data_IF_661810292226
#
_entry.id   IF_661810292226
#
_cell.length_a   1.000
_cell.length_b   1.000
_cell.length_c   1.000
_cell.angle_alpha   90.00
_cell.angle_beta   90.00
_cell.angle_gamma   90.00
#
_symmetry.space_group_name_H-M   'P 1'
#
loop_
_entity.id
_entity.type
_entity.pdbx_description
1 polymer ?
#
# COMPACT_ATOMS: atom_id res chain seq x y z
N UNK A 1 65.70 62.42 -51.30
CA UNK A 1 64.50 62.90 -50.08
C UNK A 1 63.81 62.01 -50.32
N UNK A 2 63.11 62.08 -49.65
CA UNK A 2 63.10 61.79 -47.88
C UNK A 2 63.40 60.32 -46.72
N UNK A 3 63.60 60.04 -45.81
CA UNK A 3 63.65 59.40 -45.29
C UNK A 3 62.65 59.71 -44.42
N UNK A 4 61.73 58.64 -43.44
CA UNK A 4 61.29 58.09 -42.21
C UNK A 4 61.09 56.94 -41.95
N UNK A 5 62.02 56.27 -41.42
CA UNK A 5 62.07 55.60 -40.55
C UNK A 5 60.79 55.62 -38.99
N UNK A 6 59.53 54.92 -38.58
CA UNK A 6 58.39 55.25 -38.09
C UNK A 6 58.72 53.95 -37.04
N UNK A 7 58.73 54.21 -35.74
CA UNK A 7 59.38 53.38 -34.58
C UNK A 7 57.79 52.53 -34.20
N UNK A 8 57.89 51.21 -33.74
CA UNK A 8 56.87 50.20 -33.08
C UNK A 8 57.24 51.18 -31.96
N UNK A 9 56.18 51.57 -31.28
CA UNK A 9 56.02 51.94 -29.96
C UNK A 9 54.75 51.05 -29.30
N UNK A 10 55.32 50.52 -28.38
CA UNK A 10 53.99 49.53 -27.04
C UNK A 10 52.58 49.68 -27.55
N UNK A 11 52.19 48.40 -28.04
CA UNK A 11 50.88 48.18 -27.80
C UNK A 11 51.09 47.07 -26.91
N UNK A 12 50.60 47.07 -25.41
CA UNK A 12 50.37 46.32 -24.17
C UNK A 12 49.68 46.77 -23.27
N UNK A 13 49.49 47.70 -23.72
CA UNK A 13 48.16 47.70 -22.42
C UNK A 13 46.21 47.90 -22.77
N UNK A 14 46.06 47.53 -24.23
CA UNK A 14 44.77 47.35 -24.53
C UNK A 14 44.32 45.78 -24.47
N UNK A 15 45.30 44.90 -24.26
CA UNK A 15 44.80 43.28 -24.34
C UNK A 15 44.56 43.20 -23.10
N UNK A 16 45.21 44.07 -21.96
CA UNK A 16 45.20 43.31 -20.66
C UNK A 16 43.69 43.95 -19.76
N UNK A 17 42.85 45.05 -20.72
CA UNK A 17 41.37 45.56 -20.41
C UNK A 17 40.56 44.50 -20.30
N UNK A 18 40.86 44.09 -21.68
CA UNK A 18 39.53 42.92 -22.44
C UNK A 18 39.07 41.99 -21.16
N UNK A 19 40.05 41.18 -20.93
CA UNK A 19 39.42 40.02 -19.76
C UNK A 19 38.97 40.32 -18.54
N UNK A 20 39.46 41.90 -18.38
CA UNK A 20 39.40 42.86 -16.80
C UNK A 20 37.72 43.29 -17.02
N UNK A 21 36.91 43.19 -18.12
CA UNK A 21 35.75 43.57 -18.37
C UNK A 21 34.92 41.80 -18.75
N UNK A 22 35.28 40.90 -18.96
CA UNK A 22 34.80 39.52 -18.68
C UNK A 22 34.97 39.41 -17.15
N UNK A 23 35.98 39.19 -16.61
CA UNK A 23 35.86 38.88 -14.88
C UNK A 23 35.11 39.74 -14.10
N UNK A 24 35.28 41.51 -14.58
CA UNK A 24 33.82 42.26 -13.70
C UNK A 24 32.62 41.84 -14.08
N UNK A 25 32.27 41.34 -15.49
CA UNK A 25 31.05 40.85 -15.49
C UNK A 25 30.20 39.26 -14.68
N UNK A 26 31.80 38.63 -14.90
CA UNK A 26 31.11 37.37 -14.26
C UNK A 26 31.27 37.69 -12.70
N UNK A 27 31.72 38.95 -11.86
CA UNK A 27 31.82 38.94 -10.57
C UNK A 27 30.39 39.75 -10.18
N UNK A 28 30.02 40.70 -10.88
CA UNK A 28 28.65 40.73 -10.90
C UNK A 28 27.63 40.27 -11.04
N UNK A 29 27.19 38.93 -11.89
CA UNK A 29 26.63 37.86 -11.78
C UNK A 29 26.52 36.62 -10.87
N UNK A 30 27.65 36.78 -10.40
CA UNK A 30 27.79 36.00 -9.24
C UNK A 30 27.36 36.67 -8.01
N UNK A 31 27.36 38.19 -7.93
CA UNK A 31 26.80 38.56 -6.99
C UNK A 31 25.37 38.95 -6.65
N UNK A 32 24.78 38.80 -8.20
CA UNK A 32 23.63 39.31 -8.23
C UNK A 32 22.86 37.71 -7.87
N UNK A 33 23.06 36.55 -7.85
CA UNK A 33 23.15 35.00 -8.21
C UNK A 33 23.47 35.02 -6.25
N UNK A 34 24.01 35.53 -5.72
CA UNK A 34 24.37 35.08 -4.52
C UNK A 34 23.18 36.06 -3.59
N UNK A 35 22.58 37.50 -4.41
CA UNK A 35 21.49 38.29 -3.50
C UNK A 35 20.36 37.40 -3.52
N UNK A 36 20.51 36.99 -4.38
CA UNK A 36 18.90 35.99 -4.97
C UNK A 36 18.77 34.94 -3.82
N UNK A 37 19.88 34.14 -4.11
CA UNK A 37 20.07 32.71 -3.34
C UNK A 37 19.84 33.59 -1.53
N UNK A 38 20.00 34.25 -1.56
CA UNK A 38 20.39 34.99 -0.14
C UNK A 38 18.95 35.52 -0.05
N UNK A 39 18.65 36.51 -0.60
CA UNK A 39 16.37 36.61 -1.02
C UNK A 39 16.20 35.35 0.15
N UNK A 40 16.00 34.31 -1.26
CA UNK A 40 15.18 32.95 -0.73
C UNK A 40 15.79 32.46 0.39
N UNK A 41 16.97 32.61 0.76
CA UNK A 41 17.42 32.18 2.18
C UNK A 41 17.10 32.67 3.54
N UNK A 42 16.56 33.80 3.16
CA UNK A 42 16.08 34.59 3.99
C UNK A 42 14.64 34.26 4.60
N UNK A 43 13.92 33.98 3.79
CA UNK A 43 12.28 33.42 3.69
C UNK A 43 12.23 32.20 4.96
N UNK A 44 12.33 32.97 5.86
CA UNK A 44 11.59 32.31 7.03
C UNK A 44 11.45 31.17 7.47
N UNK A 45 12.21 31.16 8.84
CA UNK A 45 12.27 30.46 10.13
C UNK A 45 10.85 30.14 10.41
N UNK A 46 9.69 31.48 10.47
CA UNK A 46 8.37 31.57 11.36
C UNK A 46 7.43 30.95 10.06
N UNK A 47 7.72 30.45 9.14
CA UNK A 47 6.36 29.73 8.42
C UNK A 47 6.61 27.99 8.77
N UNK A 48 7.79 27.47 8.91
CA UNK A 48 8.54 26.32 9.51
C UNK A 48 8.14 26.15 11.12
N UNK A 49 8.44 27.39 12.01
CA UNK A 49 7.73 27.03 13.34
C UNK A 49 6.25 27.56 13.28
N UNK A 50 5.68 27.84 12.98
CA UNK A 50 4.14 28.30 12.59
C UNK A 50 3.92 26.45 12.04
N UNK A 51 4.51 25.75 11.14
CA UNK A 51 3.98 24.44 10.99
C UNK A 51 4.43 23.32 11.96
N UNK A 52 5.44 23.54 12.46
CA UNK A 52 5.95 22.44 13.93
C UNK A 52 5.03 23.33 14.67
N UNK A 53 4.53 24.36 15.35
CA UNK A 53 3.99 24.75 15.94
C UNK A 53 2.35 23.76 16.50
N UNK A 54 1.28 23.93 14.86
CA UNK A 54 0.42 23.27 14.55
C UNK A 54 0.49 21.84 14.74
N UNK A 55 1.33 21.03 13.97
CA UNK A 55 1.76 19.97 13.85
C UNK A 55 2.05 19.22 15.53
N UNK A 56 2.91 20.17 16.25
CA UNK A 56 3.08 19.73 18.29
C UNK A 56 1.89 19.83 18.51
N UNK A 57 0.86 21.01 18.07
CA UNK A 57 -0.66 20.72 19.02
C UNK A 57 -1.40 19.76 18.66
N UNK A 58 -1.03 19.41 17.47
CA UNK A 58 -2.22 18.36 17.31
C UNK A 58 -1.62 16.67 17.51
N UNK A 59 -0.23 16.59 17.55
CA UNK A 59 0.20 15.03 18.58
C UNK A 59 0.32 15.09 19.56
N UNK A 60 0.29 16.84 20.61
CA UNK A 60 -0.01 16.75 21.94
C UNK A 60 -1.56 16.97 21.88
N UNK A 61 -1.81 15.76 22.17
CA UNK A 61 -3.41 15.42 22.61
C UNK A 61 -3.39 15.26 23.92
N UNK A 62 -3.53 16.49 24.92
CA UNK A 62 -4.06 16.27 26.24
C UNK A 62 -5.14 15.22 26.46
N UNK A 63 -5.36 14.86 27.73
CA UNK A 63 -6.62 13.36 27.67
C UNK A 63 -7.77 14.24 27.55
N UNK A 64 -8.29 12.77 27.23
CA UNK A 64 -9.64 13.75 26.45
C UNK A 64 -10.81 14.10 27.29
N UNK A 65 -10.61 15.39 27.53
CA UNK A 65 -12.16 15.74 28.49
C UNK A 65 -12.91 16.68 27.70
N UNK A 66 -14.03 16.47 27.25
CA UNK A 66 -14.93 17.56 26.55
C UNK A 66 -14.67 18.52 25.37
N UNK A 67 -15.97 18.55 24.52
CA UNK A 67 -16.22 19.28 23.34
C UNK A 67 -15.79 19.44 22.34
N UNK A 68 -16.20 19.12 21.48
CA UNK A 68 -15.70 19.69 19.76
C UNK A 68 -14.87 20.62 19.24
N UNK A 69 -14.02 20.74 18.30
CA UNK A 69 -13.01 21.52 18.34
C UNK A 69 -13.97 22.69 17.08
N UNK A 70 -13.72 23.73 17.75
CA UNK A 70 -14.45 24.99 16.26
C UNK A 70 -13.05 24.85 15.47
N UNK A 71 -13.25 24.70 14.24
CA UNK A 71 -11.43 24.43 13.56
C UNK A 71 -11.66 26.12 12.94
N UNK A 72 -10.86 26.79 12.94
CA UNK A 72 -10.22 28.59 12.42
C UNK A 72 -10.23 27.36 10.93
N UNK A 73 -10.86 27.45 9.87
CA UNK A 73 -10.84 27.37 8.42
C UNK A 73 -10.14 28.64 7.89
N UNK A 74 -8.75 28.41 6.91
CA UNK A 74 -8.23 28.98 6.15
C UNK A 74 -8.94 29.81 5.15
N UNK A 75 -10.31 30.21 5.28
CA UNK A 75 -10.60 30.52 3.74
C UNK A 75 -11.61 31.86 3.93
N UNK A 76 -10.87 32.61 3.32
CA UNK A 76 -10.82 34.51 3.65
C UNK A 76 -12.47 34.65 3.97
N UNK A 77 -13.17 34.11 2.94
CA UNK A 77 -14.87 33.95 2.54
C UNK A 77 -15.69 32.53 3.29
N UNK A 78 -16.35 32.46 4.13
CA UNK A 78 -17.75 31.55 4.53
C UNK A 78 -18.57 31.95 3.27
N UNK A 79 -18.83 31.25 2.34
CA UNK A 79 -19.90 31.06 1.58
C UNK A 79 -21.27 30.75 2.64
N UNK A 80 -22.00 30.61 1.85
CA UNK A 80 -23.31 30.84 3.00
C UNK A 80 -23.48 29.18 3.11
N UNK A 81 -23.43 29.00 4.49
CA UNK A 81 -23.87 28.33 5.23
C UNK A 81 -25.06 27.53 4.77
N UNK A 82 -25.51 26.58 4.14
CA UNK A 82 -26.75 25.43 3.49
C UNK A 82 -27.25 25.58 4.49
N UNK A 83 -28.50 26.16 4.85
CA UNK A 83 -29.54 25.86 5.73
C UNK A 83 -30.82 24.84 5.52
N UNK A 84 -29.98 24.34 4.82
CA UNK A 84 -30.87 22.47 4.64
C UNK A 84 -30.21 21.89 5.86
N UNK A 85 -31.45 21.94 6.33
CA UNK A 85 -31.64 20.99 7.79
C UNK A 85 -31.53 19.31 6.99
N UNK A 86 -30.60 18.32 6.92
CA UNK A 86 -30.98 17.24 6.44
C UNK A 86 -31.66 16.70 7.98
N UNK A 87 -33.07 16.62 7.75
CA UNK A 87 -33.48 15.82 8.81
C UNK A 87 -32.82 14.07 9.06
N UNK A 88 -32.10 13.90 10.08
CA UNK A 88 -31.43 12.90 10.70
C UNK A 88 -30.18 12.66 10.90
N UNK A 89 -29.55 13.30 11.71
CA UNK A 89 -27.97 13.35 12.85
C UNK A 89 -27.46 13.82 13.64
N UNK A 90 -29.09 13.90 15.00
CA UNK A 90 -28.45 13.66 16.35
C UNK A 90 -28.33 12.59 16.55
N UNK A 91 -26.83 12.33 16.46
CA UNK A 91 -26.20 11.32 17.46
C UNK A 91 -25.65 11.88 18.58
N UNK A 92 -26.59 12.08 19.78
CA UNK A 92 -26.04 12.49 20.99
C UNK A 92 -25.00 11.51 21.13
N UNK A 93 -23.65 12.46 21.28
CA UNK A 93 -22.76 11.51 21.67
C UNK A 93 -22.83 10.43 23.00
N UNK A 94 -23.23 9.38 22.75
CA UNK A 94 -23.26 8.59 24.11
C UNK A 94 -21.47 8.05 24.66
N UNK A 95 -21.47 8.13 25.07
CA UNK A 95 -19.91 7.71 25.94
C UNK A 95 -19.66 6.40 25.98
N UNK A 96 -19.05 5.65 24.80
CA UNK A 96 -18.91 4.67 24.73
C UNK A 96 -18.54 3.61 25.73
N UNK A 97 -18.52 2.48 25.98
CA UNK A 97 -17.96 1.63 27.27
C UNK A 97 -16.67 2.29 27.53
N UNK A 98 -16.46 2.53 28.67
CA UNK A 98 -15.31 2.91 29.65
C UNK A 98 -14.58 1.44 29.37
N UNK A 99 -13.16 1.40 28.88
CA UNK A 99 -12.52 -0.15 28.94
C UNK A 99 -12.20 -0.61 30.46
N UNK A 100 -12.48 -1.38 30.57
CA UNK A 100 -11.98 -2.02 32.04
C UNK A 100 -10.52 -2.11 31.91
N UNK A 101 -10.07 -1.92 33.00
CA UNK A 101 -8.73 -2.41 33.13
C UNK A 101 -7.71 -3.28 33.10
N UNK A 102 -8.31 -4.35 32.64
CA UNK A 102 -8.41 -5.63 32.75
C UNK A 102 -8.87 -6.21 30.93
N UNK A 103 -9.01 -5.74 29.99
CA UNK A 103 -9.32 -5.48 28.98
C UNK A 103 -7.34 -5.95 28.36
N UNK A 104 -6.91 -7.09 28.31
CA UNK A 104 -5.37 -7.59 27.64
C UNK A 104 -5.24 -6.93 26.39
N UNK A 105 -4.35 -6.12 26.82
CA UNK A 105 -4.16 -5.34 25.38
C UNK A 105 -4.20 -6.71 24.08
N UNK A 106 -5.16 -7.19 23.34
CA UNK A 106 -4.96 -7.17 22.36
C UNK A 106 -3.81 -6.71 21.35
N UNK A 107 -3.11 -5.97 21.52
CA UNK A 107 -2.06 -5.76 20.62
C UNK A 107 -0.77 -6.62 20.67
N UNK A 108 -1.01 -7.71 20.81
CA UNK A 108 -0.28 -9.51 20.52
C UNK A 108 0.22 -8.92 19.32
N UNK A 109 -0.48 -8.63 18.23
CA UNK A 109 0.10 -8.05 16.70
C UNK A 109 1.06 -7.32 16.92
N UNK A 110 2.24 -6.98 18.19
CA UNK A 110 3.16 -5.98 17.91
C UNK A 110 4.61 -6.87 17.64
N UNK A 111 4.40 -8.34 17.59
CA UNK A 111 5.69 -8.78 16.94
C UNK A 111 5.53 -9.78 15.32
N UNK A 112 5.72 -8.20 14.16
CA UNK A 112 5.59 -8.66 12.70
C UNK A 112 7.03 -9.55 13.04
N UNK A 113 6.79 -10.76 13.05
CA UNK A 113 7.98 -12.38 12.70
C UNK A 113 8.83 -11.84 11.40
N UNK A 114 9.95 -12.02 10.91
CA UNK A 114 10.83 -11.87 10.52
C UNK A 114 11.04 -12.76 9.83
N UNK A 115 10.56 -13.46 7.99
CA UNK A 115 10.94 -14.64 7.65
C UNK A 115 12.29 -14.53 7.51
N UNK A 116 12.44 -16.20 6.27
CA UNK A 116 13.37 -16.38 6.00
C UNK A 116 14.43 -15.01 5.23
N UNK A 117 15.60 -14.71 5.30
CA UNK A 117 16.22 -13.67 4.47
C UNK A 117 16.34 -13.66 3.56
N UNK A 118 15.85 -13.11 2.60
CA UNK A 118 15.68 -12.22 1.16
C UNK A 118 16.74 -12.06 0.35
N UNK A 119 18.50 -11.93 0.70
CA UNK A 119 19.55 -12.00 -0.04
C UNK A 119 19.37 -13.45 -0.53
N UNK A 120 19.94 -14.35 0.52
CA UNK A 120 19.90 -15.91 0.31
C UNK A 120 18.87 -17.00 -0.83
N UNK A 121 17.33 -16.08 -0.75
CA UNK A 121 16.48 -16.68 -1.92
C UNK A 121 16.81 -15.52 -2.91
N UNK A 122 17.10 -14.57 -3.01
CA UNK A 122 17.35 -13.89 -4.51
C UNK A 122 18.45 -14.60 -4.72
N UNK A 123 19.69 -14.82 -4.14
CA UNK A 123 20.62 -15.29 -4.78
C UNK A 123 20.33 -16.91 -5.80
N UNK A 124 19.44 -17.94 -4.41
CA UNK A 124 18.95 -18.95 -4.80
C UNK A 124 17.93 -18.95 -6.31
N UNK A 125 16.82 -17.64 -6.43
CA UNK A 125 16.55 -17.70 -7.69
C UNK A 125 16.68 -17.33 -8.56
N UNK A 126 18.08 -16.66 -8.50
CA UNK A 126 18.94 -15.87 -9.87
C UNK A 126 19.65 -16.84 -10.17
N UNK A 127 19.76 -17.85 -9.38
CA UNK A 127 20.63 -19.35 -10.11
C UNK A 127 19.89 -20.25 -10.60
N UNK A 128 18.70 -20.29 -10.15
CA UNK A 128 17.68 -21.26 -10.80
C UNK A 128 17.22 -20.89 -11.67
N UNK A 129 16.39 -19.40 -11.94
CA UNK A 129 16.09 -18.70 -13.17
C UNK A 129 16.92 -18.10 -14.09
N UNK A 130 17.95 -18.11 -14.10
CA UNK A 130 19.28 -18.03 -14.69
C UNK A 130 18.80 -17.99 -16.48
N UNK A 131 18.33 -19.04 -16.91
CA UNK A 131 18.14 -19.25 -17.88
C UNK A 131 17.01 -18.28 -18.67
N UNK A 132 15.95 -18.30 -17.75
CA UNK A 132 14.45 -17.70 -17.88
C UNK A 132 15.35 -16.06 -18.60
N UNK A 133 15.92 -15.52 -17.52
CA UNK A 133 16.43 -14.16 -17.19
C UNK A 133 17.26 -13.94 -18.25
N UNK A 134 18.15 -14.76 -19.13
CA UNK A 134 18.54 -14.33 -19.92
C UNK A 134 18.17 -14.60 -21.42
N UNK A 135 16.54 -15.18 -21.38
CA UNK A 135 15.84 -14.82 -22.26
C UNK A 135 14.52 -13.63 -22.29
N UNK A 136 15.06 -13.16 -21.11
CA UNK A 136 14.19 -11.73 -20.74
C UNK A 136 12.59 -12.06 -20.26
N UNK A 137 12.45 -13.21 -19.81
CA UNK A 137 10.87 -13.84 -19.37
C UNK A 137 10.97 -13.89 -18.20
N UNK A 138 11.86 -14.09 -17.13
CA UNK A 138 11.79 -13.40 -15.95
C UNK A 138 12.56 -12.57 -15.26
N UNK A 139 12.43 -11.54 -14.24
CA UNK A 139 13.39 -11.22 -14.27
C UNK A 139 13.10 -10.83 -12.09
N UNK A 140 14.48 -10.92 -11.38
CA UNK A 140 14.41 -11.11 -9.54
C UNK A 140 14.67 -9.52 -9.27
N UNK A 141 13.94 -8.75 -8.66
CA UNK A 141 14.39 -7.91 -7.98
C UNK A 141 14.25 -7.60 -5.95
N UNK A 142 15.13 -7.14 -5.54
CA UNK A 142 15.05 -7.47 -4.03
C UNK A 142 14.80 -5.50 -3.68
N UNK A 143 13.49 -5.30 -3.12
CA UNK A 143 13.69 -3.68 -2.47
C UNK A 143 13.54 -4.45 -0.95
N UNK A 144 13.77 -3.06 0.22
CA UNK A 144 13.66 -3.06 1.20
C UNK A 144 12.25 -4.15 2.32
N UNK A 145 11.08 -4.90 1.84
CA UNK A 145 10.38 -5.34 2.26
C UNK A 145 9.77 -6.30 1.65
N UNK A 146 10.22 -6.34 -0.06
CA UNK A 146 9.68 -7.72 -0.60
C UNK A 146 10.52 -7.94 -1.64
N UNK A 147 10.99 -9.28 -1.89
CA UNK A 147 11.74 -10.19 -3.24
C UNK A 147 10.81 -10.10 -4.11
N UNK A 148 10.56 -9.42 -5.34
CA UNK A 148 10.11 -10.20 -6.22
C UNK A 148 10.23 -10.82 -7.84
N UNK A 149 9.50 -11.77 -8.01
CA UNK A 149 9.88 -12.70 -9.48
C UNK A 149 8.83 -11.95 -10.09
N UNK A 150 9.28 -11.30 -11.51
CA UNK A 150 8.34 -10.84 -12.29
C UNK A 150 8.26 -11.81 -13.55
N UNK A 151 7.65 -12.21 -14.16
CA UNK A 151 7.25 -13.56 -14.76
C UNK A 151 6.52 -12.77 -15.85
N UNK A 152 6.68 -13.31 -17.31
CA UNK A 152 6.11 -12.72 -18.74
C UNK A 152 5.26 -13.52 -18.96
N UNK A 153 3.68 -12.64 -19.04
CA UNK A 153 2.76 -13.76 -18.59
C UNK A 153 2.36 -14.75 -20.44
N UNK A 154 3.09 -14.20 -20.99
CA UNK A 154 2.60 -15.02 -22.44
C UNK A 154 3.60 -16.25 -22.23
N UNK A 155 4.78 -16.81 -21.29
CA UNK A 155 5.24 -18.06 -21.13
C UNK A 155 4.04 -18.64 -20.06
N UNK A 156 3.39 -17.71 -19.23
CA UNK A 156 2.46 -18.79 -18.82
C UNK A 156 1.03 -18.81 -18.51
N UNK A 157 0.86 -17.91 -19.87
CA UNK A 157 -0.43 -18.36 -20.13
C UNK A 157 -0.96 -17.56 -21.75
N UNK A 158 -2.08 -18.50 -22.65
CA UNK A 158 -1.74 -17.79 -23.67
C UNK A 158 -2.70 -16.53 -23.71
N UNK A 159 -2.86 -15.61 -24.88
CA UNK A 159 -3.53 -14.09 -25.25
C UNK A 159 -5.16 -14.53 -24.66
N UNK A 160 -5.91 -14.22 -23.97
CA UNK A 160 -6.51 -13.56 -23.11
C UNK A 160 -7.06 -14.80 -22.82
N UNK A 161 -6.47 -15.88 -22.25
CA UNK A 161 -6.51 -16.87 -21.07
C UNK A 161 -6.06 -16.86 -19.34
N UNK A 162 -6.34 -17.33 -18.46
CA UNK A 162 -6.15 -17.54 -17.27
C UNK A 162 -5.72 -19.43 -17.31
N UNK A 163 -6.10 -19.78 -18.20
CA UNK A 163 -5.72 -20.90 -18.55
C UNK A 163 -3.66 -21.42 -18.19
N UNK A 164 -3.06 -21.93 -16.83
CA UNK A 164 -1.73 -21.71 -16.71
C UNK A 164 -1.31 -22.96 -18.50
N UNK A 165 0.04 -22.39 -18.80
CA UNK A 165 0.64 -23.50 -19.38
C UNK A 165 1.29 -24.75 -18.92
N UNK A 166 1.93 -25.71 -19.84
CA UNK A 166 2.96 -26.39 -19.26
C UNK A 166 4.25 -25.80 -18.84
N UNK A 167 4.66 -25.29 -19.63
CA UNK A 167 6.05 -24.34 -19.54
C UNK A 167 5.66 -23.71 -18.09
N UNK A 168 4.68 -22.84 -17.70
CA UNK A 168 3.81 -22.55 -16.42
C UNK A 168 4.52 -23.55 -15.47
N UNK A 169 3.74 -24.67 -15.66
CA UNK A 169 3.99 -25.32 -14.48
C UNK A 169 5.54 -25.70 -14.13
N UNK A 170 6.41 -26.11 -15.13
CA UNK A 170 7.52 -26.48 -15.17
C UNK A 170 8.06 -24.71 -14.35
N UNK A 171 8.04 -23.66 -14.55
CA UNK A 171 9.09 -22.33 -14.28
C UNK A 171 8.07 -22.61 -12.20
N UNK A 172 7.21 -22.54 -12.45
CA UNK A 172 6.65 -22.65 -11.04
C UNK A 172 6.92 -23.70 -9.94
N UNK A 173 7.53 -24.68 -10.61
CA UNK A 173 7.94 -25.85 -9.78
C UNK A 173 9.64 -25.75 -9.65
N UNK A 174 10.28 -24.72 -9.99
CA UNK A 174 11.18 -24.30 -9.71
C UNK A 174 11.39 -23.55 -8.93
N UNK A 175 10.67 -22.23 -8.88
CA UNK A 175 10.13 -21.52 -7.81
C UNK A 175 9.65 -22.38 -6.67
N UNK A 176 8.23 -23.15 -6.17
CA UNK A 176 8.60 -23.63 -5.27
C UNK A 176 9.43 -24.47 -4.52
N UNK A 177 10.79 -25.00 -5.20
CA UNK A 177 11.52 -25.75 -4.70
C UNK A 177 12.28 -24.71 -3.79
N UNK A 178 12.18 -23.52 -3.78
CA UNK A 178 12.96 -22.47 -3.11
C UNK A 178 12.31 -21.72 -2.40
N UNK A 179 10.90 -21.75 -2.75
CA UNK A 179 9.61 -20.98 -1.76
C UNK A 179 8.94 -21.97 -0.66
N UNK A 180 9.37 -23.40 -0.88
CA UNK A 180 8.36 -24.36 0.34
C UNK A 180 9.08 -24.51 1.44
N UNK A 181 10.43 -24.28 1.59
CA UNK A 181 11.29 -24.10 2.70
C UNK A 181 11.52 -22.91 3.73
N UNK A 182 10.54 -22.17 3.13
CA UNK A 182 11.02 -20.44 3.57
C UNK A 182 9.57 -20.48 4.28
N UNK A 183 9.36 -19.52 5.32
CA UNK A 183 8.09 -19.49 6.28
C UNK A 183 7.21 -17.55 5.18
N UNK A 184 8.10 -16.91 4.30
CA UNK A 184 7.41 -15.99 4.27
C UNK A 184 5.97 -15.88 3.52
N UNK A 185 5.29 -14.38 3.86
CA UNK A 185 4.17 -14.27 2.99
C UNK A 185 4.51 -13.76 1.55
N UNK A 186 3.63 -14.70 0.97
CA UNK A 186 4.02 -14.43 -0.28
C UNK A 186 2.60 -13.63 -1.16
N UNK A 187 2.85 -12.29 -2.23
CA UNK A 187 1.54 -12.54 -2.79
C UNK A 187 2.07 -12.53 -4.09
N UNK A 188 0.50 -13.18 -5.26
CA UNK A 188 0.52 -13.39 -6.47
C UNK A 188 0.22 -12.25 -7.18
N UNK A 189 0.63 -10.87 -7.81
CA UNK A 189 -0.33 -9.74 -8.15
C UNK A 189 -0.25 -10.16 -9.77
N UNK A 190 -1.40 -10.22 -10.50
CA UNK A 190 -1.43 -10.03 -11.84
C UNK A 190 -1.83 -8.87 -12.68
N UNK A 191 -0.97 -9.09 -13.64
CA UNK A 191 -1.24 -7.09 -14.34
C UNK A 191 -1.51 -7.55 -16.21
N UNK A 192 -2.11 -6.93 -16.77
CA UNK A 192 -2.22 -6.82 -17.78
C UNK A 192 -1.85 -5.56 -18.52
N UNK A 193 -1.84 -5.56 -19.94
CA UNK A 193 -1.27 -4.27 -21.35
C UNK A 193 -3.00 -3.45 -20.98
N UNK A 194 -3.02 -2.61 -21.87
CA UNK A 194 -3.96 -1.73 -22.31
C UNK A 194 -5.14 -2.09 -23.12
N UNK A 195 -4.70 -3.32 -23.56
CA UNK A 195 -5.65 -3.71 -24.75
C UNK A 195 -6.99 -3.84 -23.57
N UNK A 196 -8.17 -3.52 -24.60
CA UNK A 196 -8.84 -4.09 -23.17
C UNK A 196 -9.45 -5.37 -23.85
N UNK A 197 -9.71 -6.13 -22.96
CA UNK A 197 -10.36 -7.41 -22.93
C UNK A 197 -11.65 -7.46 -22.55
N UNK A 198 -12.38 -8.25 -23.41
CA UNK A 198 -14.08 -8.55 -23.40
C UNK A 198 -14.37 -9.97 -24.18
N UNK A 199 -14.49 -10.77 -23.62
CA UNK A 199 -14.64 -11.84 -24.18
C UNK A 199 -15.63 -12.86 -22.82
N UNK A 200 -15.86 -14.41 -23.26
CA UNK A 200 -16.98 -14.78 -22.98
C UNK A 200 -16.83 -14.86 -21.31
N UNK A 201 -15.27 -15.08 -20.62
CA UNK A 201 -15.09 -15.81 -19.60
C UNK A 201 -14.37 -14.05 -18.70
N UNK A 202 -14.47 -13.16 -19.36
CA UNK A 202 -13.47 -12.19 -18.65
C UNK A 202 -13.71 -10.75 -19.35
N UNK A 203 -14.66 -10.12 -18.24
CA UNK A 203 -15.53 -8.74 -18.77
C UNK A 203 -14.45 -7.23 -19.03
N UNK A 204 -13.34 -8.25 -17.95
CA UNK A 204 -12.48 -6.50 -18.48
C UNK A 204 -10.85 -7.30 -17.59
N UNK A 205 -9.69 -5.97 -17.86
CA UNK A 205 -8.62 -6.84 -17.34
C UNK A 205 -8.06 -6.30 -16.36
N UNK A 206 -9.26 -6.28 -15.10
CA UNK A 206 -9.15 -6.15 -14.28
C UNK A 206 -9.53 -7.72 -13.42
N UNK A 207 -10.22 -8.44 -14.41
CA UNK A 207 -11.11 -9.83 -13.79
C UNK A 207 -10.22 -10.72 -14.67
N UNK A 208 -9.24 -10.58 -15.65
CA UNK A 208 -8.40 -11.45 -15.97
C UNK A 208 -6.93 -11.75 -15.29
N UNK A 209 -6.36 -10.34 -14.61
CA UNK A 209 -5.70 -10.18 -13.85
C UNK A 209 -5.74 -11.00 -12.95
N UNK A 210 -6.81 -11.02 -11.79
CA UNK A 210 -7.31 -12.02 -10.86
C UNK A 210 -7.12 -12.85 -10.85
N UNK A 211 -7.80 -13.60 -12.46
CA UNK A 211 -8.00 -14.91 -12.35
C UNK A 211 -6.30 -15.62 -12.98
N UNK A 212 -5.79 -14.92 -13.62
CA UNK A 212 -4.37 -15.46 -14.07
C UNK A 212 -3.06 -16.06 -12.42
N UNK A 213 -3.44 -14.35 -11.31
CA UNK A 213 -2.89 -14.32 -9.54
C UNK A 213 -3.59 -15.52 -9.14
N UNK A 214 -5.08 -16.18 -9.44
CA UNK A 214 -5.05 -16.88 -8.73
C UNK A 214 -4.85 -18.39 -9.60
N UNK A 215 -4.79 -18.45 -10.92
CA UNK A 215 -4.27 -19.43 -11.20
C UNK A 215 -2.87 -19.97 -10.89
N UNK A 216 -2.13 -19.02 -11.16
CA UNK A 216 -0.73 -19.30 -10.32
C UNK A 216 -0.73 -19.94 -9.18
N UNK A 217 -1.24 -19.23 -7.90
CA UNK A 217 -1.69 -19.49 -6.56
C UNK A 217 -2.09 -20.97 -6.78
N UNK A 218 -3.13 -21.42 -7.57
CA UNK A 218 -3.46 -22.82 -7.44
C UNK A 218 -2.53 -24.23 -7.93
N UNK A 219 -1.61 -23.41 -8.71
CA UNK A 219 -0.22 -24.35 -9.12
C UNK A 219 0.52 -24.40 -7.88
N UNK A 220 0.63 -22.99 -7.06
CA UNK A 220 1.63 -22.96 -5.88
C UNK A 220 1.40 -24.21 -4.84
N UNK A 221 0.08 -23.91 -4.81
CA UNK A 221 -0.86 -24.92 -3.86
C UNK A 221 -0.31 -26.08 -4.14
N UNK A 222 -0.19 -26.30 -5.20
CA UNK A 222 -0.48 -27.84 -5.59
C UNK A 222 1.25 -28.05 -5.98
N UNK A 223 1.82 -27.81 -5.99
CA UNK A 223 3.06 -27.68 -5.74
C UNK A 223 3.59 -27.86 -3.83
N UNK A 224 2.65 -27.66 -3.50
CA UNK A 224 2.89 -27.62 -1.62
C UNK A 224 3.27 -26.56 -0.40
N UNK A 225 3.24 -25.54 -1.42
CA UNK A 225 2.97 -23.83 -0.77
C UNK A 225 2.11 -23.92 0.34
N UNK A 226 2.95 -23.51 1.37
CA UNK A 226 1.40 -23.50 2.46
C UNK A 226 0.16 -21.97 1.92
N UNK A 227 -1.19 -22.49 1.27
CA UNK A 227 -1.92 -21.64 1.28
C UNK A 227 -2.48 -20.43 2.27
N UNK A 228 -2.24 -20.18 3.50
CA UNK A 228 -2.27 -19.54 4.76
C UNK A 228 -1.40 -18.35 4.11
N UNK A 229 -0.06 -18.31 3.64
CA UNK A 229 1.02 -17.89 3.89
C UNK A 229 1.19 -16.96 2.31
N UNK A 230 -0.53 -17.50 1.58
CA UNK A 230 -0.65 -16.86 0.21
C UNK A 230 -1.94 -16.11 0.22
N UNK A 231 -1.75 -14.89 -0.87
CA UNK A 231 -2.56 -13.70 -1.15
C UNK A 231 -2.59 -13.19 -2.41
N UNK A 232 -3.59 -13.25 -2.98
CA UNK A 232 -3.51 -12.42 -4.55
C UNK A 232 -4.03 -11.12 -4.45
N UNK A 233 -3.31 -10.37 -5.49
CA UNK A 233 -3.86 -9.03 -6.12
C UNK A 233 -3.73 -8.94 -7.14
N UNK A 234 -5.26 -8.35 -7.37
CA UNK A 234 -5.03 -7.84 -9.42
C UNK A 234 -5.15 -6.12 -9.79
N UNK A 235 -4.03 -5.94 -10.35
CA UNK A 235 -3.98 -5.07 -10.72
C UNK A 235 -4.68 -3.82 -12.09
N UNK A 236 -5.01 -5.02 -12.84
CA UNK A 236 -4.95 -4.97 -14.15
C UNK A 236 -3.83 -4.17 -15.14
N UNK A 237 -4.84 -3.19 -15.99
CA UNK A 237 -3.71 -2.22 -16.87
C UNK A 237 -3.37 -1.01 -16.20
N UNK A 238 -3.19 -0.88 -14.80
CA UNK A 238 -3.70 0.65 -14.19
C UNK A 238 -1.86 0.92 -13.88
N UNK A 239 -1.20 -0.63 -13.87
CA UNK A 239 0.21 -0.36 -13.64
C UNK A 239 1.62 -0.87 -14.29
N UNK A 240 1.16 0.03 -15.35
CA UNK A 240 2.44 -0.34 -16.05
C UNK A 240 3.94 0.01 -16.16
N UNK A 241 4.64 -0.69 -16.50
CA UNK A 241 6.29 -0.46 -16.01
C UNK A 241 6.75 -0.37 -17.53
N UNK A 242 6.11 -0.40 -18.63
CA UNK A 242 6.66 -0.09 -20.25
C UNK A 242 5.56 0.81 -20.78
N UNK A 243 5.86 1.27 -21.94
CA UNK A 243 5.39 2.16 -22.73
C UNK A 243 3.97 0.80 -23.69
N UNK A 244 2.90 1.32 -23.29
CA UNK A 244 1.57 0.59 -24.08
C UNK A 244 1.36 1.00 -25.36
N UNK A 245 2.20 2.06 -26.24
CA UNK A 245 2.34 2.05 -27.35
C UNK A 245 2.93 1.20 -28.28
N UNK A 246 3.86 0.64 -27.72
CA UNK A 246 4.81 -0.29 -28.54
C UNK A 246 4.41 -1.78 -28.07
N UNK A 247 4.56 -2.63 -28.95
CA UNK A 247 4.57 -4.42 -28.79
C UNK A 247 4.82 -4.91 -27.52
N UNK A 248 6.27 -4.52 -27.57
CA UNK A 248 7.13 -4.75 -26.67
C UNK A 248 6.61 -4.63 -24.70
N UNK A 249 6.61 -3.17 -25.15
CA UNK A 249 6.12 -2.69 -23.79
C UNK A 249 5.37 -3.11 -23.08
N UNK A 250 3.66 -3.34 -24.05
CA UNK A 250 2.69 -4.20 -23.96
C UNK A 250 3.19 -5.22 -23.63
N UNK A 251 4.18 -6.37 -23.64
CA UNK A 251 4.46 -7.77 -23.39
C UNK A 251 5.36 -7.52 -22.18
N UNK A 252 5.75 -6.67 -21.62
CA UNK A 252 6.73 -6.23 -20.22
C UNK A 252 5.56 -5.95 -19.15
N UNK A 253 4.23 -5.19 -19.74
CA UNK A 253 3.22 -4.81 -18.81
C UNK A 253 2.38 -6.09 -18.59
N UNK A 254 2.11 -7.39 -19.61
CA UNK A 254 1.52 -8.24 -19.23
C UNK A 254 2.54 -9.44 -18.59
N UNK A 255 2.19 -9.15 -17.08
CA UNK A 255 3.19 -10.05 -16.11
C UNK A 255 2.39 -10.48 -15.01
N UNK A 256 2.97 -11.34 -14.33
CA UNK A 256 2.54 -11.86 -13.01
C UNK A 256 4.00 -11.97 -12.38
N UNK A 257 3.48 -11.29 -11.04
CA UNK A 257 4.65 -11.07 -9.92
C UNK A 257 4.60 -11.91 -8.48
N UNK A 258 5.22 -12.97 -8.49
CA UNK A 258 5.25 -13.40 -7.31
C UNK A 258 6.35 -12.50 -6.13
N UNK A 259 5.39 -11.84 -5.21
CA UNK A 259 6.43 -11.09 -4.39
C UNK A 259 6.26 -11.78 -2.11
N UNK A 260 7.75 -11.95 -2.44
CA UNK A 260 7.95 -12.66 -0.98
C UNK A 260 8.22 -11.65 -0.07
N UNK A 261 7.57 -11.71 1.31
CA UNK A 261 7.91 -10.52 1.99
C UNK A 261 8.85 -10.73 2.87
N UNK A 262 9.63 -9.58 3.18
CA UNK A 262 10.12 -9.71 4.71
C UNK A 262 9.88 -10.12 6.06
N UNK A 263 8.47 -10.61 5.83
CA UNK A 263 7.78 -10.53 7.01
C UNK A 263 7.28 -12.37 6.77
N UNK A 264 7.28 -13.17 7.95
CA UNK A 264 6.99 -14.31 8.12
C UNK A 264 5.50 -14.88 8.78
N UNK A 265 5.11 -16.38 8.24
CA UNK A 265 3.92 -16.15 8.52
C UNK A 265 4.08 -17.62 10.09
N UNK A 266 3.14 -16.93 10.82
CA UNK A 266 3.54 -17.96 12.15
C UNK A 266 2.09 -18.32 12.01
N UNK A 267 2.56 -20.44 12.53
CA UNK A 267 1.08 -20.73 12.20
C UNK A 267 0.36 -20.88 13.79
N UNK A 268 0.62 -20.26 14.74
CA UNK A 268 0.08 -19.83 16.00
C UNK A 268 -0.90 -18.41 15.95
N UNK A 269 -0.46 -17.75 15.26
CA UNK A 269 -1.35 -16.43 14.92
C UNK A 269 -2.42 -16.94 14.57
N UNK A 270 -2.98 -18.47 13.36
CA UNK A 270 -3.85 -18.82 12.79
C UNK A 270 -5.02 -19.19 14.26
N UNK A 271 -4.47 -19.64 14.85
CA UNK A 271 -4.89 -20.41 16.40
C UNK A 271 -5.30 -19.32 17.05
N UNK A 272 -5.52 -17.97 17.26
CA UNK A 272 -6.14 -17.50 17.92
C UNK A 272 -7.04 -18.36 19.04
N UNK A 273 -7.10 -18.84 20.34
CA UNK A 273 -7.10 -20.01 21.47
C UNK A 273 -8.68 -19.65 21.37
N UNK A 274 -9.56 -20.76 20.33
CA UNK A 274 -10.85 -20.87 20.36
C UNK A 274 -10.94 -21.93 21.55
N UNK A 275 -10.19 -22.16 21.96
CA UNK A 275 -10.13 -23.17 23.52
C UNK A 275 -10.16 -21.81 24.93
N UNK A 276 -10.10 -20.74 24.96
CA UNK A 276 -10.39 -19.47 25.78
C UNK A 276 -11.70 -19.47 25.45
N UNK A 277 -12.66 -19.43 26.52
CA UNK A 277 -13.88 -19.22 26.50
C UNK A 277 -14.05 -17.50 26.17
N UNK A 278 -15.11 -17.02 25.09
CA UNK A 278 -14.99 -15.80 24.35
C UNK A 278 -15.05 -14.70 26.11
N UNK A 279 -14.37 -13.77 26.04
CA UNK A 279 -14.06 -12.86 27.56
C UNK A 279 -15.91 -12.68 27.88
N UNK A 280 -16.06 -13.27 28.57
CA UNK A 280 -17.88 -13.21 29.46
C UNK A 280 -17.91 -11.64 28.96
N UNK A 281 -18.64 -11.61 27.89
CA UNK A 281 -19.34 -10.41 27.95
C UNK A 281 -19.84 -9.76 29.44
N UNK A 282 -19.34 -8.28 29.86
CA UNK A 282 -19.55 -7.98 31.44
C UNK A 282 -21.29 -7.30 31.30
N UNK A 283 -21.85 -8.23 32.16
CA UNK A 283 -23.45 -8.59 32.45
C UNK A 283 -24.18 -6.84 32.47
N UNK A 284 -23.61 -5.63 32.71
CA UNK A 284 -23.42 -4.43 32.37
C UNK A 284 -23.37 -3.57 31.37
N UNK A 285 -22.59 -4.05 30.18
CA UNK A 285 -22.69 -3.71 29.00
C UNK A 285 -24.03 -4.56 28.29
N UNK A 286 -24.35 -5.56 28.73
CA UNK A 286 -25.64 -6.66 28.26
C UNK A 286 -26.47 -5.70 28.24
N UNK A 287 -26.65 -4.99 29.74
CA UNK A 287 -27.79 -4.25 30.33
C UNK A 287 -28.02 -3.00 29.67
N UNK A 288 -26.71 -2.51 29.22
CA UNK A 288 -26.70 -1.07 28.39
C UNK A 288 -27.17 -1.08 27.46
N UNK A 289 -26.98 -2.20 26.37
CA UNK A 289 -27.36 -2.43 25.26
C UNK A 289 -28.55 -2.80 25.07
N UNK A 290 -29.37 -3.44 25.74
CA UNK A 290 -30.78 -3.92 26.05
C UNK A 290 -31.80 -2.56 26.67
N UNK A 291 -31.09 -1.81 27.05
CA UNK A 291 -31.63 0.05 27.14
C UNK A 291 -31.71 0.32 25.94
N UNK A 292 -30.55 0.39 25.39
CA UNK A 292 -30.21 1.61 23.86
C UNK A 292 -31.07 0.84 23.27
N UNK A 293 -31.54 -0.07 22.84
CA UNK A 293 -32.32 -1.00 22.38
C UNK A 293 -33.91 -0.85 22.32
N UNK A 294 -34.33 -0.39 23.64
CA UNK A 294 -35.82 -0.21 24.51
C UNK A 294 -35.89 1.15 24.33
N UNK A 295 -34.97 2.28 23.82
CA UNK A 295 -35.38 3.53 23.61
C UNK A 295 -35.53 3.89 22.29
N UNK A 296 -35.00 3.63 21.14
CA UNK A 296 -35.04 3.59 19.81
C UNK A 296 -36.30 2.66 18.88
N UNK A 297 -36.11 1.74 19.93
CA UNK A 297 -37.13 0.63 19.00
C UNK A 297 -36.81 0.21 17.38
N UNK A 298 -35.89 0.41 16.81
CA UNK A 298 -35.50 0.41 15.10
C UNK A 298 -34.28 -0.87 15.04
N UNK A 299 -33.30 -0.89 16.50
CA UNK A 299 -32.09 -1.39 16.55
C UNK A 299 -32.40 -2.90 17.81
N UNK A 300 -32.49 -4.00 17.17
CA UNK A 300 -32.51 -5.23 17.75
C UNK A 300 -30.91 -6.02 18.03
N UNK A 301 -30.91 -6.26 19.74
CA UNK A 301 -29.71 -7.28 19.61
C UNK A 301 -29.93 -8.63 20.10
N UNK A 302 -29.00 -9.67 18.86
CA UNK A 302 -29.52 -10.66 18.92
C UNK A 302 -28.36 -11.33 19.35
N UNK A 303 -28.42 -12.10 20.99
CA UNK A 303 -27.01 -12.84 21.52
C UNK A 303 -27.05 -14.12 20.49
N UNK A 304 -25.95 -14.88 19.84
CA UNK A 304 -25.49 -15.99 19.14
C UNK A 304 -24.82 -16.82 20.54
N UNK A 305 -25.38 -18.67 20.23
CA UNK A 305 -24.79 -19.57 20.72
C UNK A 305 -23.56 -19.17 21.37
N UNK A 306 -22.73 -18.74 20.52
CA UNK A 306 -21.16 -18.70 20.69
C UNK A 306 -20.40 -17.65 21.58
N UNK A 307 -21.31 -16.51 21.84
CA UNK A 307 -20.70 -15.50 23.31
C UNK A 307 -21.12 -14.09 22.27
N UNK A 308 -21.37 -14.37 20.75
CA UNK A 308 -21.90 -13.40 19.64
C UNK A 308 -22.57 -12.28 19.84
N UNK A 309 -22.57 -10.96 19.47
CA UNK A 309 -23.79 -10.05 19.68
C UNK A 309 -23.95 -9.75 17.97
N UNK A 310 -25.28 -10.14 17.66
CA UNK A 310 -25.37 -9.53 16.12
C UNK A 310 -26.43 -8.43 16.43
N UNK A 311 -26.38 -7.25 15.71
CA UNK A 311 -27.11 -5.92 15.78
C UNK A 311 -27.95 -6.13 14.63
N UNK A 312 -29.34 -5.82 14.21
CA UNK A 312 -30.46 -5.77 13.31
C UNK A 312 -31.43 -4.52 13.64
N UNK A 313 -31.48 -4.01 12.35
CA UNK A 313 -32.66 -3.37 12.13
C UNK A 313 -33.70 -3.89 11.48
N UNK A 314 -33.50 -4.94 11.24
CA UNK A 314 -35.24 -6.07 10.04
C UNK A 314 -35.48 -6.50 10.78
N UNK A 315 -36.56 -6.75 11.04
CA UNK A 315 -38.07 -7.55 11.60
C UNK A 315 -38.10 -8.57 10.91
N UNK A 316 -36.57 -9.48 11.38
CA UNK A 316 -36.74 -11.11 10.96
C UNK A 316 -36.96 -11.96 12.57
N UNK A 317 -38.13 -12.80 12.53
CA UNK A 317 -38.21 -13.26 13.56
C UNK A 317 -36.99 -14.67 14.01
N UNK A 318 -36.88 -14.48 15.55
CA UNK A 318 -35.47 -15.22 15.46
C UNK A 318 -35.54 -16.77 15.21
N UNK A 319 -34.62 -17.67 14.83
CA UNK A 319 -34.52 -18.26 14.02
C UNK A 319 -35.24 -19.79 15.27
N UNK A 320 -35.88 -20.54 14.79
CA UNK A 320 -36.23 -21.92 15.82
C UNK A 320 -34.93 -22.44 16.22
N UNK A 321 -35.03 -22.59 17.48
CA UNK A 321 -34.24 -23.57 18.49
C UNK A 321 -34.12 -24.81 17.87
N UNK A 322 -32.71 -25.23 17.11
CA UNK A 322 -32.02 -26.30 16.81
C UNK A 322 -32.85 -27.52 17.97
N UNK A 323 -33.13 -28.93 17.20
CA UNK A 323 -34.04 -29.92 17.99
C UNK A 323 -32.64 -30.13 18.44
N UNK A 324 -33.04 -30.15 19.75
CA UNK A 324 -32.21 -31.24 20.57
C UNK A 324 -32.04 -32.58 20.07
N UNK A 325 -30.45 -32.76 19.63
CA UNK A 325 -29.96 -34.51 19.56
C UNK A 325 -30.36 -35.66 20.63
N UNK A 326 -31.67 -36.11 20.79
CA UNK A 326 -31.76 -37.50 21.32
C UNK A 326 -31.11 -38.26 20.57
N UNK A 327 -29.72 -38.82 21.06
CA UNK A 327 -29.01 -39.92 21.17
C UNK A 327 -29.99 -41.29 20.93
N UNK A 328 -29.90 -42.27 20.39
CA UNK A 328 -29.85 -43.92 20.15
C UNK A 328 -28.70 -44.40 20.81
#
# INVERSE_FOLDING_TARGET
MYRHKNKHQKVEGEELDRWLVSYADYMTLMFALFVVLYAMSIVKDEEYRALSDTLTKIFERPDRTGTGVEGTSVLPEPGPQSDFDLFGASLEPAKGPDLVADATDLSEVTERLLGSPLSSLEAELNEALAHLMEQGLAKVEQDENWLTIELNSGLLFPSGSATATLSAQAVLDEIAGIIVPINNFIRVRGYTDNVPINNELFASNWELSVARATSVLRLLEALAVAPQRMAIEGYGEFYPTADNTTADGRAENRRVVIAISKYGYRADDAAIDMSEAPPEIPAEVIQQLENITQEDGSIRVIRLPGGGIRITTRDEEPPPASPQQQEP
#
